data_IF_597672399754
#
_entry.id   IF_597672399754
#
_cell.length_a   1.000
_cell.length_b   1.000
_cell.length_c   1.000
_cell.angle_alpha   90.00
_cell.angle_beta   90.00
_cell.angle_gamma   90.00
#
_symmetry.space_group_name_H-M   'P 1'
#
loop_
_entity.id
_entity.type
_entity.pdbx_description
1 polymer ?
#
# COMPACT_ATOMS: atom_id res chain seq x y z
N UNK A 1 -1.27 11.13 13.70
CA UNK A 1 -2.04 11.55 12.73
C UNK A 1 -3.32 10.25 12.75
N UNK A 2 -3.20 9.12 13.04
CA UNK A 2 -4.49 8.23 13.36
C UNK A 2 -5.55 8.95 14.69
N UNK A 3 -4.72 9.15 15.31
CA UNK A 3 -5.34 10.09 16.69
C UNK A 3 -6.60 10.88 15.90
N UNK A 4 -5.50 12.19 15.43
CA UNK A 4 -6.09 13.35 15.47
C UNK A 4 -6.76 13.28 13.66
N UNK A 5 -7.33 12.10 13.45
CA UNK A 5 -8.17 12.15 12.51
C UNK A 5 -9.85 11.28 13.41
N UNK A 6 -9.65 10.47 13.92
CA UNK A 6 -10.81 9.68 15.19
C UNK A 6 -11.45 11.17 16.25
N UNK A 7 -10.40 11.97 16.30
CA UNK A 7 -10.91 13.31 16.92
C UNK A 7 -11.72 13.94 15.83
N UNK A 8 -10.94 14.21 14.92
CA UNK A 8 -11.73 14.85 13.71
C UNK A 8 -13.21 14.66 13.77
N UNK A 9 -13.21 13.02 13.01
CA UNK A 9 -14.57 12.00 13.01
C UNK A 9 -15.48 12.23 13.62
N UNK A 10 -15.19 12.23 15.36
CA UNK A 10 -16.05 12.36 16.63
C UNK A 10 -16.60 13.75 16.53
N UNK A 11 -15.79 14.95 15.95
CA UNK A 11 -16.26 16.27 16.11
C UNK A 11 -17.48 16.72 15.12
N UNK A 12 -17.15 16.38 13.74
CA UNK A 12 -18.07 16.17 12.85
C UNK A 12 -18.97 15.49 12.82
N UNK A 13 -19.25 13.63 13.64
CA UNK A 13 -20.74 13.28 14.45
C UNK A 13 -21.28 14.43 15.46
N UNK A 14 -20.98 14.67 15.89
CA UNK A 14 -21.35 15.38 17.14
C UNK A 14 -21.69 16.54 16.98
N UNK A 15 -21.39 17.29 15.82
CA UNK A 15 -22.25 18.54 15.03
C UNK A 15 -23.15 17.87 14.34
N UNK A 16 -23.10 17.19 13.98
CA UNK A 16 -24.60 16.41 12.87
C UNK A 16 -25.83 16.31 14.31
N UNK A 17 -25.19 15.30 15.28
CA UNK A 17 -26.10 14.98 16.26
C UNK A 17 -26.50 16.27 16.62
N UNK A 18 -25.96 17.40 17.30
CA UNK A 18 -26.46 18.29 17.51
C UNK A 18 -27.22 18.94 16.78
N UNK A 19 -27.23 19.52 15.48
CA UNK A 19 -27.98 19.60 14.43
C UNK A 19 -29.64 19.35 14.26
N UNK A 20 -29.03 17.77 14.30
CA UNK A 20 -30.45 17.08 14.58
C UNK A 20 -31.36 17.28 16.06
N UNK A 21 -30.74 17.25 16.66
CA UNK A 21 -31.15 17.59 18.10
C UNK A 21 -32.10 18.81 18.13
N UNK A 22 -31.49 20.09 17.76
CA UNK A 22 -31.93 21.33 17.64
C UNK A 22 -33.42 21.60 16.64
N UNK A 23 -33.30 20.80 15.89
CA UNK A 23 -34.45 20.00 14.75
C UNK A 23 -35.79 19.64 15.49
N UNK A 24 -35.71 19.15 16.28
CA UNK A 24 -36.50 18.06 17.51
C UNK A 24 -36.82 19.24 18.38
N UNK A 25 -36.34 20.52 18.41
CA UNK A 25 -36.27 21.29 20.18
C UNK A 25 -35.75 21.10 21.13
N UNK A 26 -34.51 20.44 20.87
CA UNK A 26 -34.11 20.17 22.02
C UNK A 26 -32.26 20.46 21.55
N UNK A 27 -32.14 21.85 22.86
CA UNK A 27 -30.85 22.86 22.49
C UNK A 27 -29.90 22.49 23.49
N UNK A 28 -29.11 21.57 23.06
CA UNK A 28 -27.83 20.99 23.45
C UNK A 28 -26.36 21.64 22.71
N UNK A 29 -25.56 21.97 23.50
CA UNK A 29 -24.09 22.20 22.75
C UNK A 29 -23.40 20.95 23.19
N UNK A 30 -22.92 20.20 22.03
CA UNK A 30 -22.59 19.25 22.39
C UNK A 30 -21.06 19.06 22.58
N UNK A 31 -20.54 20.05 21.51
CA UNK A 31 -18.97 20.23 20.94
C UNK A 31 -18.27 21.46 22.04
N UNK A 32 -19.20 22.11 23.65
CA UNK A 32 -18.12 22.45 24.29
C UNK A 32 -17.69 21.95 25.20
N UNK A 33 -16.89 21.62 25.88
CA UNK A 33 -15.85 21.23 26.90
C UNK A 33 -15.12 20.29 26.21
N UNK A 34 -14.62 20.55 25.18
CA UNK A 34 -13.08 19.96 24.54
C UNK A 34 -12.04 20.94 25.01
N UNK A 35 -11.17 19.46 26.03
CA UNK A 35 -9.71 19.72 26.52
C UNK A 35 -8.86 19.71 25.24
N UNK A 36 -8.36 20.78 24.42
CA UNK A 36 -7.13 20.25 23.37
C UNK A 36 -5.94 20.16 23.75
N UNK A 37 -5.58 20.03 25.07
CA UNK A 37 -3.86 19.77 25.83
C UNK A 37 -4.32 18.95 26.62
N UNK A 38 -5.38 18.30 27.03
CA UNK A 38 -5.39 16.84 27.63
C UNK A 38 -6.22 15.55 26.65
N UNK A 39 -6.69 16.43 25.32
CA UNK A 39 -7.53 15.46 24.69
C UNK A 39 -8.66 14.71 25.01
N UNK A 40 -9.59 15.85 25.83
CA UNK A 40 -10.32 15.09 26.88
C UNK A 40 -11.92 15.86 26.64
N UNK A 41 -13.03 14.67 26.40
CA UNK A 41 -13.92 15.57 26.33
C UNK A 41 -15.31 15.00 27.02
N UNK A 42 -15.85 15.82 27.45
CA UNK A 42 -16.55 16.09 28.64
C UNK A 42 -18.20 16.06 27.96
N UNK A 43 -18.81 15.13 28.25
CA UNK A 43 -20.54 15.16 28.00
C UNK A 43 -20.72 15.96 29.14
N UNK A 44 -22.35 16.65 28.92
CA UNK A 44 -23.15 17.34 29.65
C UNK A 44 -23.90 16.69 31.04
N UNK A 45 -23.81 15.69 30.62
CA UNK A 45 -24.09 14.61 31.91
C UNK A 45 -22.64 14.09 32.60
N UNK A 46 -21.62 14.30 32.33
CA UNK A 46 -20.00 14.47 33.36
C UNK A 46 -19.67 13.07 32.83
N UNK A 47 -19.88 12.32 31.88
CA UNK A 47 -18.89 11.64 31.27
C UNK A 47 -17.81 12.08 30.30
N UNK A 48 -16.78 11.66 30.30
CA UNK A 48 -15.36 11.88 29.76
C UNK A 48 -15.50 10.62 28.77
N UNK A 49 -14.57 11.43 27.26
CA UNK A 49 -13.86 10.62 26.34
C UNK A 49 -12.71 10.78 26.17
N UNK A 50 -11.66 10.31 26.85
CA UNK A 50 -10.13 10.59 26.55
C UNK A 50 -9.67 9.39 25.38
N UNK A 51 -8.94 10.33 24.39
CA UNK A 51 -8.28 9.93 23.19
C UNK A 51 -6.78 10.07 23.72
N UNK A 52 -6.00 8.74 23.53
CA UNK A 52 -5.04 8.39 23.06
C UNK A 52 -4.46 8.05 22.02
N UNK A 53 -2.94 8.02 21.92
CA UNK A 53 -2.56 6.89 20.90
C UNK A 53 -2.16 5.67 21.85
N UNK A 54 -2.12 4.34 20.50
CA UNK A 54 -1.80 3.39 21.04
C UNK A 54 -0.28 2.83 21.49
N UNK A 55 0.71 3.69 20.73
CA UNK A 55 2.04 3.42 21.07
C UNK A 55 2.50 2.69 22.40
N UNK A 56 2.05 3.37 23.44
CA UNK A 56 2.76 2.69 24.72
C UNK A 56 1.96 2.58 25.35
N UNK A 57 1.59 1.48 25.78
CA UNK A 57 0.76 0.58 26.53
C UNK A 57 0.83 1.11 28.05
N UNK A 58 1.72 1.60 28.70
CA UNK A 58 1.86 2.23 30.04
C UNK A 58 0.92 3.04 29.99
N UNK A 59 0.81 4.15 29.06
CA UNK A 59 -0.41 5.49 29.34
C UNK A 59 -1.48 5.07 29.86
N UNK A 60 -2.11 3.63 29.68
CA UNK A 60 -3.63 2.84 30.31
C UNK A 60 -3.38 2.80 31.99
N UNK A 61 -2.28 2.63 32.46
CA UNK A 61 -2.39 1.89 33.60
C UNK A 61 -2.80 2.44 34.83
N UNK A 62 -2.95 3.82 35.09
CA UNK A 62 -3.47 4.86 35.63
C UNK A 62 -5.34 4.61 35.84
N UNK A 63 -6.01 4.31 34.40
CA UNK A 63 -7.38 4.39 33.82
C UNK A 63 -8.38 3.28 34.79
N UNK A 64 -9.30 3.63 34.62
CA UNK A 64 -10.69 2.94 35.31
C UNK A 64 -11.62 3.59 34.60
N UNK A 65 -12.17 2.75 33.54
CA UNK A 65 -12.48 2.53 32.88
C UNK A 65 -14.10 2.35 32.65
N UNK A 66 -15.12 2.52 32.07
CA UNK A 66 -16.50 2.15 31.43
C UNK A 66 -16.40 1.61 30.45
N UNK A 67 -15.43 1.77 29.23
CA UNK A 67 -15.62 1.38 28.25
C UNK A 67 -14.23 1.96 27.26
N UNK A 68 -14.06 1.34 26.21
CA UNK A 68 -12.95 1.89 25.38
C UNK A 68 -13.07 1.18 24.08
N UNK A 69 -12.70 1.78 22.82
CA UNK A 69 -12.86 2.25 21.52
C UNK A 69 -11.76 1.76 21.04
N UNK A 70 -11.03 1.27 19.64
CA UNK A 70 -9.54 0.91 19.60
C UNK A 70 -10.40 0.87 18.11
N UNK A 71 -9.61 1.80 17.15
CA UNK A 71 -9.77 2.09 15.62
C UNK A 71 -8.13 1.50 15.20
N UNK A 72 -8.74 0.54 13.47
CA UNK A 72 -7.64 0.03 13.38
C UNK A 72 -7.07 -0.85 14.12
N UNK A 73 -7.64 -2.16 14.92
CA UNK A 73 -7.15 -2.66 16.48
C UNK A 73 -5.68 -3.46 15.66
N UNK A 74 -5.86 -3.86 14.17
CA UNK A 74 -5.11 -4.87 13.69
C UNK A 74 -3.69 -4.20 14.04
N UNK A 75 -3.43 -3.10 13.68
CA UNK A 75 -2.37 -2.31 13.70
C UNK A 75 -1.48 -2.11 15.26
N UNK A 76 -2.54 -2.30 15.88
CA UNK A 76 -2.54 -2.47 17.54
C UNK A 76 -1.60 -3.33 18.24
N UNK A 77 -0.89 -3.16 19.11
CA UNK A 77 0.12 -4.27 19.96
C UNK A 77 -1.22 -5.13 20.87
N UNK A 78 -1.36 -6.16 20.84
CA UNK A 78 -1.81 -7.36 21.68
C UNK A 78 -1.65 -6.83 23.21
N UNK A 79 -0.91 -6.27 23.79
CA UNK A 79 -0.33 -5.83 25.19
C UNK A 79 -1.45 -4.38 25.62
N UNK A 80 -1.48 -3.86 24.66
CA UNK A 80 -2.37 -2.59 24.38
C UNK A 80 -4.23 -2.94 24.96
N UNK A 81 -4.72 -3.84 23.95
CA UNK A 81 -5.81 -4.21 23.83
C UNK A 81 -6.25 -5.15 25.61
N UNK A 82 -4.68 -5.98 25.86
CA UNK A 82 -4.76 -6.72 27.45
C UNK A 82 -4.63 -5.96 28.56
N UNK A 83 -3.76 -4.50 28.15
CA UNK A 83 -4.11 -3.87 29.17
C UNK A 83 -5.56 -3.00 29.48
N UNK A 84 -6.20 -2.52 28.24
CA UNK A 84 -7.45 -1.89 28.13
C UNK A 84 -8.39 -2.55 28.76
N UNK A 85 -8.51 -4.18 28.49
CA UNK A 85 -9.32 -4.86 29.35
C UNK A 85 -9.16 -5.20 30.82
N UNK A 86 -7.99 -4.90 31.34
CA UNK A 86 -7.63 -4.58 32.54
C UNK A 86 -8.01 -3.81 33.25
N UNK A 87 -8.42 -2.54 32.29
CA UNK A 87 -9.01 -1.44 33.33
C UNK A 87 -10.52 -1.06 33.42
N UNK A 88 -10.98 -1.88 32.23
CA UNK A 88 -12.54 -2.53 32.17
C UNK A 88 -13.05 -3.04 33.63
N UNK A 89 -13.13 -1.95 34.44
CA UNK A 89 -13.04 -2.23 36.33
C UNK A 89 -14.14 -1.20 36.99
N UNK A 90 -14.71 -0.17 36.74
CA UNK A 90 -15.64 0.59 37.22
C UNK A 90 -16.94 -0.07 37.82
N UNK A 91 -17.13 0.00 39.07
CA UNK A 91 -17.89 -0.87 39.68
C UNK A 91 -19.38 -0.06 39.82
N UNK A 92 -19.41 1.03 39.35
CA UNK A 92 -20.27 1.92 39.42
C UNK A 92 -21.19 1.83 38.00
N UNK A 93 -20.18 1.21 37.15
CA UNK A 93 -20.88 1.25 35.75
C UNK A 93 -21.66 -0.27 35.65
N UNK A 94 -22.50 0.05 34.76
CA UNK A 94 -23.74 -1.10 34.72
C UNK A 94 -23.05 -2.29 33.26
N UNK A 95 -22.43 -1.63 32.71
CA UNK A 95 -21.94 -2.44 31.12
C UNK A 95 -20.50 -1.73 31.05
N UNK A 96 -19.64 -3.02 30.87
CA UNK A 96 -17.77 -2.75 31.04
C UNK A 96 -17.66 -3.47 29.45
N UNK A 97 -17.89 -1.97 28.25
CA UNK A 97 -17.49 -2.36 26.18
C UNK A 97 -16.21 -2.09 26.22
N UNK A 98 -15.73 -3.29 25.49
CA UNK A 98 -14.72 -2.79 24.73
C UNK A 98 -15.29 -2.70 22.89
N UNK A 99 -15.14 -1.91 22.33
CA UNK A 99 -15.31 -1.57 20.80
C UNK A 99 -14.29 -1.25 20.05
N UNK A 100 -14.16 -2.61 18.88
CA UNK A 100 -13.05 -2.42 18.21
C UNK A 100 -13.53 -2.13 16.80
N UNK A 101 -13.05 -1.37 15.94
CA UNK A 101 -13.72 -1.22 14.59
C UNK A 101 -12.39 -1.00 13.67
N UNK A 102 -12.17 -1.86 12.27
CA UNK A 102 -11.18 -1.75 11.31
C UNK A 102 -11.27 -2.65 10.48
N UNK A 103 -10.62 -2.84 9.44
CA UNK A 103 -10.24 -3.57 8.33
C UNK A 103 -9.84 -5.33 8.72
N UNK A 104 -10.11 -6.37 8.24
CA UNK A 104 -9.58 -7.38 8.85
C UNK A 104 -7.94 -7.95 8.52
N UNK A 105 -6.94 -8.31 8.73
CA UNK A 105 -5.67 -8.50 8.24
C UNK A 105 -5.59 -10.55 8.17
N UNK A 106 -4.00 -10.82 8.45
CA UNK A 106 -3.69 -12.02 8.67
C UNK A 106 -4.36 -13.10 9.66
N UNK A 107 -5.04 -14.33 9.55
CA UNK A 107 -5.47 -14.78 10.77
C UNK A 107 -4.48 -15.36 11.85
N UNK A 108 -3.01 -14.95 11.50
CA UNK A 108 -2.24 -14.92 12.68
C UNK A 108 -2.33 -13.19 13.71
N UNK A 109 -3.25 -12.60 13.53
CA UNK A 109 -3.36 -11.77 13.88
C UNK A 109 -3.92 -11.69 15.63
N UNK A 110 -3.31 -11.22 16.58
CA UNK A 110 -4.48 -11.02 17.82
C UNK A 110 -5.81 -10.82 17.74
N UNK A 111 -6.33 -9.68 16.89
CA UNK A 111 -8.12 -9.42 16.56
C UNK A 111 -8.44 -10.68 16.36
N UNK A 112 -7.96 -11.44 15.14
CA UNK A 112 -8.66 -12.59 14.69
C UNK A 112 -8.66 -13.81 15.55
N UNK A 113 -7.27 -14.21 16.65
CA UNK A 113 -7.34 -14.93 17.12
C UNK A 113 -8.74 -15.07 18.35
N UNK A 114 -8.84 -13.46 18.98
CA UNK A 114 -9.57 -13.70 20.24
C UNK A 114 -11.03 -13.50 19.65
N UNK A 115 -11.05 -13.31 18.47
CA UNK A 115 -12.90 -13.13 18.02
C UNK A 115 -13.31 -14.12 16.90
N UNK A 116 -12.26 -14.72 15.91
CA UNK A 116 -12.66 -15.70 15.17
C UNK A 116 -11.55 -17.32 15.74
N UNK A 117 -10.54 -17.35 16.21
CA UNK A 117 -9.60 -18.31 16.86
C UNK A 117 -9.89 -18.47 17.91
N UNK A 118 -8.67 -19.81 17.94
CA UNK A 118 -8.39 -20.22 19.20
C UNK A 118 -8.66 -19.15 20.45
N UNK A 119 -8.30 -18.91 20.69
CA UNK A 119 -8.73 -17.25 21.98
C UNK A 119 -10.02 -17.46 22.20
N UNK A 120 -11.12 -17.47 21.09
CA UNK A 120 -12.02 -16.93 21.18
C UNK A 120 -13.33 -16.71 22.34
N UNK A 121 -13.85 -16.03 23.28
CA UNK A 121 -14.67 -16.64 24.64
C UNK A 121 -16.42 -16.16 23.78
N UNK A 122 -16.98 -16.77 24.98
CA UNK A 122 -18.38 -16.28 24.60
C UNK A 122 -18.91 -15.05 24.81
N UNK A 123 -18.21 -14.03 25.36
CA UNK A 123 -18.43 -12.69 25.32
C UNK A 123 -17.72 -11.77 24.23
N UNK A 124 -16.88 -12.28 23.39
CA UNK A 124 -16.54 -11.65 21.87
C UNK A 124 -17.15 -12.04 21.19
N UNK A 125 -18.06 -10.80 20.32
CA UNK A 125 -18.50 -10.65 19.18
C UNK A 125 -18.29 -9.89 18.40
N UNK A 126 -18.26 -10.72 17.16
CA UNK A 126 -17.75 -10.04 15.90
C UNK A 126 -18.96 -9.78 14.66
N UNK A 127 -19.19 -8.49 14.25
CA UNK A 127 -19.96 -8.37 13.22
C UNK A 127 -18.55 -8.01 12.41
N UNK A 128 -18.97 -8.68 10.74
CA UNK A 128 -18.51 -8.35 10.00
C UNK A 128 -19.36 -7.88 8.85
N UNK A 129 -18.84 -6.93 7.94
CA UNK A 129 -19.50 -6.36 6.60
C UNK A 129 -18.49 -5.95 5.62
N UNK A 130 -18.95 -5.76 4.49
CA UNK A 130 -18.65 -5.38 3.14
C UNK A 130 -18.01 -4.13 3.32
N UNK A 131 -17.40 -3.89 2.09
CA UNK A 131 -18.00 -2.51 1.14
C UNK A 131 -19.19 -2.86 0.18
N UNK A 132 -19.74 -3.73 -0.08
CA UNK A 132 -20.50 -3.92 -0.60
C UNK A 132 -21.98 -4.02 0.07
N UNK A 133 -21.92 -3.87 1.09
CA UNK A 133 -22.92 -4.04 2.01
C UNK A 133 -23.33 -1.96 2.57
N UNK A 134 -22.58 -1.27 1.80
CA UNK A 134 -22.76 0.25 2.00
C UNK A 134 -23.38 0.37 0.73
N UNK A 135 -24.90 0.77 0.82
CA UNK A 135 -25.63 1.17 -0.62
C UNK A 135 -25.93 2.64 -0.65
N UNK A 136 -24.54 3.51 0.11
CA UNK A 136 -24.89 4.80 -0.25
C UNK A 136 -23.44 4.82 -0.81
N UNK A 137 -22.51 4.15 -1.42
CA UNK A 137 -21.31 4.67 -1.95
C UNK A 137 -21.67 4.28 -3.54
N UNK A 138 -21.09 5.57 -4.99
CA UNK A 138 -21.26 5.38 -5.75
C UNK A 138 -21.36 3.45 -6.28
N UNK A 139 -22.29 2.54 -7.65
CA UNK A 139 -21.23 1.81 -7.91
C UNK A 139 -20.02 2.04 -8.61
N UNK A 140 -19.79 3.44 -9.58
CA UNK A 140 -18.84 3.46 -10.39
C UNK A 140 -17.08 3.17 -9.27
N UNK A 141 -17.49 3.52 -8.64
CA UNK A 141 -16.40 3.58 -7.12
C UNK A 141 -16.12 1.93 -7.01
N UNK A 142 -17.02 1.30 -6.47
CA UNK A 142 -16.65 -0.01 -6.42
C UNK A 142 -16.39 -0.60 -7.42
N UNK A 143 -16.66 -0.69 -8.89
CA UNK A 143 -15.97 -0.94 -9.98
C UNK A 143 -14.78 -0.72 -9.78
N UNK A 144 -14.01 0.84 -9.93
CA UNK A 144 -13.00 1.53 -10.12
C UNK A 144 -11.82 0.49 -8.66
N UNK A 145 -12.49 0.47 -7.40
CA UNK A 145 -11.59 -0.81 -6.71
C UNK A 145 -11.17 -1.98 -7.06
N UNK A 146 -12.64 -2.49 -7.49
CA UNK A 146 -12.37 -3.91 -8.25
C UNK A 146 -11.19 -3.84 -9.39
N UNK A 147 -11.17 -3.23 -9.79
CA UNK A 147 -10.58 -3.39 -11.59
C UNK A 147 -8.80 -2.76 -10.77
N UNK A 148 -9.15 -1.88 -9.95
CA UNK A 148 -7.20 -1.62 -9.03
C UNK A 148 -6.95 -2.35 -8.27
N UNK A 149 -8.05 -3.13 -7.32
CA UNK A 149 -7.07 -3.95 -6.38
C UNK A 149 -6.94 -5.53 -6.86
N UNK A 150 -5.54 -5.92 -6.60
CA UNK A 150 -5.63 -7.72 -6.67
C UNK A 150 -6.68 -8.67 -5.78
N UNK A 151 -6.15 -9.57 -5.73
CA UNK A 151 -7.56 -11.02 -5.11
C UNK A 151 -7.52 -10.54 -3.89
N UNK A 152 -6.42 -10.81 -3.13
CA UNK A 152 -5.96 -10.37 -1.68
C UNK A 152 -6.48 -8.93 -1.15
N UNK A 153 -6.29 -7.61 -1.39
CA UNK A 153 -6.20 -6.52 -0.91
C UNK A 153 -8.08 -6.49 -1.59
N UNK A 154 -8.49 -6.75 -2.52
CA UNK A 154 -10.46 -6.70 -2.36
C UNK A 154 -10.58 -7.99 -1.61
N UNK A 155 -9.66 -8.79 -1.39
CA UNK A 155 -10.82 -9.66 -0.05
C UNK A 155 -10.56 -8.70 1.30
N UNK A 156 -9.56 -8.12 1.67
CA UNK A 156 -9.37 -7.48 2.54
C UNK A 156 -10.29 -6.26 2.82
N UNK A 157 -10.05 -5.57 2.04
CA UNK A 157 -11.13 -3.88 2.02
C UNK A 157 -12.09 -3.67 1.13
N UNK A 158 -12.65 -4.84 0.36
CA UNK A 158 -14.12 -4.99 -0.29
C UNK A 158 -14.58 -5.83 0.28
N UNK A 159 -14.22 -7.15 0.87
CA UNK A 159 -15.16 -8.23 1.33
C UNK A 159 -14.67 -8.37 2.99
N UNK A 160 -14.00 -7.80 3.43
CA UNK A 160 -13.73 -7.86 4.71
C UNK A 160 -13.26 -9.41 5.36
N UNK A 161 -12.78 -9.84 4.38
CA UNK A 161 -12.46 -11.56 4.59
C UNK A 161 -11.01 -11.25 5.11
N UNK A 162 -10.59 -12.47 5.88
CA UNK A 162 -9.84 -12.69 7.26
C UNK A 162 -8.76 -13.78 6.00
N UNK A 163 -7.24 -13.52 5.97
CA UNK A 163 -6.91 -14.12 4.85
C UNK A 163 -5.43 -14.43 5.89
N UNK A 164 -4.78 -15.43 5.00
CA UNK A 164 -3.43 -16.12 5.60
C UNK A 164 -2.73 -15.51 4.41
N UNK A 165 -2.46 -14.24 4.57
CA UNK A 165 -1.34 -12.62 3.81
C UNK A 165 0.02 -13.68 3.80
N UNK A 166 0.52 -14.92 3.12
CA UNK A 166 1.73 -14.84 3.13
C UNK A 166 2.96 -14.02 3.26
N UNK A 167 2.73 -12.38 2.73
CA UNK A 167 3.74 -11.35 2.67
C UNK A 167 4.01 -11.25 1.08
N UNK A 168 4.28 -11.75 0.50
CA UNK A 168 4.15 -11.98 -0.96
C UNK A 168 3.82 -10.67 -1.50
N UNK A 169 4.27 -9.86 -2.25
CA UNK A 169 3.55 -8.71 -2.95
C UNK A 169 3.28 -8.82 -4.39
N UNK A 170 3.89 -9.46 -5.11
CA UNK A 170 3.51 -10.17 -6.68
C UNK A 170 2.66 -11.56 -6.60
N UNK A 171 2.03 -12.26 -5.89
CA UNK A 171 1.17 -13.22 -5.89
C UNK A 171 0.62 -13.78 -7.49
N UNK A 172 0.10 -12.63 -8.29
CA UNK A 172 -0.57 -12.76 -9.19
C UNK A 172 0.87 -13.20 -10.19
N UNK A 173 2.18 -12.74 -9.72
CA UNK A 173 3.59 -13.59 -10.53
C UNK A 173 3.67 -14.58 -10.64
N UNK A 174 3.37 -15.63 -11.95
CA UNK A 174 3.34 -17.06 -11.94
C UNK A 174 4.66 -17.22 -12.94
N UNK A 175 5.75 -17.73 -12.73
CA UNK A 175 7.05 -18.13 -13.47
C UNK A 175 6.42 -18.40 -14.69
N UNK A 176 5.54 -19.84 -14.98
CA UNK A 176 5.24 -20.50 -15.86
C UNK A 176 4.29 -19.59 -16.77
N UNK A 177 3.70 -18.84 -16.27
CA UNK A 177 2.81 -17.78 -16.81
C UNK A 177 3.56 -16.36 -17.50
N UNK A 178 4.11 -16.20 -16.98
CA UNK A 178 4.81 -14.68 -17.32
C UNK A 178 6.02 -14.51 -17.50
N UNK A 179 6.59 -15.68 -17.68
CA UNK A 179 8.36 -15.90 -18.32
C UNK A 179 8.42 -16.90 -19.77
N UNK A 180 9.06 -16.62 -20.54
CA UNK A 180 9.49 -17.34 -21.77
C UNK A 180 10.30 -16.58 -22.61
N UNK A 181 10.93 -16.94 -23.78
CA UNK A 181 11.38 -16.63 -24.69
C UNK A 181 11.20 -15.61 -25.69
N UNK A 182 11.83 -14.29 -25.85
CA UNK A 182 10.98 -13.34 -25.81
C UNK A 182 12.29 -12.26 -27.52
N UNK A 183 12.89 -13.49 -27.89
CA UNK A 183 14.38 -12.68 -28.11
C UNK A 183 13.47 -12.39 -29.88
N UNK A 184 12.28 -13.13 -30.64
CA UNK A 184 11.95 -13.08 -31.97
C UNK A 184 10.77 -11.70 -31.62
N UNK A 185 10.37 -11.43 -30.52
CA UNK A 185 9.06 -10.67 -30.75
C UNK A 185 9.65 -9.15 -31.13
N UNK A 186 8.78 -8.40 -31.47
CA UNK A 186 8.45 -7.27 -32.26
C UNK A 186 8.01 -6.25 -31.39
N UNK A 187 8.43 -5.21 -31.25
CA UNK A 187 7.93 -4.28 -30.60
C UNK A 187 7.85 -3.33 -30.93
N UNK A 188 6.49 -2.27 -30.80
CA UNK A 188 6.18 -0.84 -31.15
C UNK A 188 7.07 0.19 -30.82
N UNK A 189 7.78 0.23 -29.55
CA UNK A 189 8.61 1.28 -29.15
C UNK A 189 9.27 0.42 -27.81
N UNK A 190 10.47 0.89 -27.00
CA UNK A 190 10.87 0.51 -26.16
C UNK A 190 10.97 1.33 -25.10
N UNK A 191 10.77 1.28 -23.73
CA UNK A 191 11.06 2.16 -22.26
C UNK A 191 11.74 1.35 -21.30
N UNK A 192 12.25 2.01 -20.59
CA UNK A 192 13.24 1.39 -19.42
C UNK A 192 13.19 2.05 -18.20
N UNK A 193 13.46 1.09 -17.05
CA UNK A 193 13.62 1.35 -15.62
C UNK A 193 14.79 1.43 -15.20
N UNK A 194 15.35 2.28 -14.36
CA UNK A 194 16.43 2.19 -13.78
C UNK A 194 16.50 2.22 -12.05
N UNK A 195 17.62 1.83 -11.38
CA UNK A 195 17.43 1.31 -10.10
C UNK A 195 19.11 2.05 -9.50
N UNK A 196 19.09 3.06 -9.09
CA UNK A 196 20.55 3.36 -8.39
C UNK A 196 20.98 2.79 -7.75
N UNK A 197 22.40 2.19 -7.74
CA UNK A 197 23.38 1.63 -6.29
C UNK A 197 24.61 1.73 -7.21
N UNK A 198 25.62 1.84 -5.80
CA UNK A 198 27.15 1.84 -6.16
C UNK A 198 27.74 0.11 -5.41
N UNK A 199 26.98 0.21 -3.86
CA UNK A 199 27.34 -1.17 -3.39
C UNK A 199 26.29 -2.36 -3.32
N UNK A 200 25.24 -1.57 -3.67
CA UNK A 200 24.04 -2.44 -3.71
C UNK A 200 24.06 -2.57 -5.73
N UNK A 201 23.35 -3.20 -6.02
CA UNK A 201 23.23 -3.90 -7.59
C UNK A 201 23.11 -2.43 -8.03
N UNK A 202 23.36 -1.56 -9.07
CA UNK A 202 22.68 -0.59 -10.34
C UNK A 202 21.89 -1.65 -11.16
N UNK A 203 20.64 -0.98 -11.69
CA UNK A 203 19.49 -2.10 -11.88
C UNK A 203 19.23 -1.18 -13.75
N UNK A 204 19.82 -1.66 -14.62
CA UNK A 204 18.96 -1.39 -15.92
C UNK A 204 17.87 -2.34 -16.61
N UNK A 205 16.99 -1.79 -16.86
CA UNK A 205 15.75 -2.75 -17.88
C UNK A 205 15.11 -2.20 -18.82
N UNK A 206 15.07 -3.48 -19.64
CA UNK A 206 14.49 -2.42 -21.23
C UNK A 206 13.15 -3.25 -20.94
N UNK A 207 12.37 -2.80 -21.27
CA UNK A 207 10.91 -3.55 -21.44
C UNK A 207 10.42 -2.91 -23.39
N UNK A 208 9.65 -3.92 -23.74
CA UNK A 208 9.32 -3.80 -24.99
C UNK A 208 7.72 -3.55 -25.21
N UNK A 209 7.03 -2.96 -25.78
CA UNK A 209 5.88 -2.67 -25.58
C UNK A 209 5.14 -3.15 -27.11
N UNK A 210 4.09 -4.15 -26.86
CA UNK A 210 3.68 -4.98 -28.45
C UNK A 210 2.61 -4.39 -29.20
N UNK A 211 2.16 -5.07 -30.26
CA UNK A 211 0.99 -4.49 -30.56
C UNK A 211 -0.49 -4.40 -29.79
N UNK A 212 -0.71 -5.50 -28.93
CA UNK A 212 -1.91 -5.11 -27.96
C UNK A 212 -1.76 -4.25 -26.41
N UNK A 213 -0.38 -3.53 -26.70
CA UNK A 213 0.16 -3.06 -25.77
C UNK A 213 0.55 -3.63 -24.76
N UNK A 214 1.12 -5.23 -24.35
CA UNK A 214 1.38 -5.93 -23.70
C UNK A 214 3.07 -5.37 -23.46
N UNK A 215 3.74 -5.34 -22.23
CA UNK A 215 5.19 -5.22 -22.17
C UNK A 215 5.70 -6.44 -21.67
N UNK A 216 7.02 -6.44 -22.54
CA UNK A 216 7.62 -7.59 -22.56
C UNK A 216 9.15 -6.76 -22.02
N UNK A 217 9.86 -7.86 -20.55
CA UNK A 217 10.79 -7.00 -20.04
C UNK A 217 12.41 -7.97 -20.80
N UNK A 218 12.73 -7.17 -21.67
CA UNK A 218 13.53 -8.20 -22.84
C UNK A 218 14.85 -7.97 -22.23
N UNK A 219 15.49 -7.05 -21.68
CA UNK A 219 17.44 -6.60 -21.31
C UNK A 219 16.91 -6.61 -19.55
N UNK A 220 17.80 -7.24 -18.94
CA UNK A 220 18.78 -7.27 -17.61
C UNK A 220 19.94 -6.72 -17.45
N UNK A 221 20.38 -5.57 -17.09
CA UNK A 221 21.80 -5.41 -16.99
C UNK A 221 21.49 -4.97 -15.01
N UNK A 222 22.66 -5.73 -14.40
CA UNK A 222 22.78 -5.89 -13.04
C UNK A 222 23.80 -6.28 -12.33
N UNK A 223 24.75 -5.41 -11.89
CA UNK A 223 25.78 -5.08 -11.70
C UNK A 223 25.99 -3.92 -10.23
N UNK A 224 27.16 -4.04 -9.66
CA UNK A 224 27.53 -3.27 -8.05
C UNK A 224 28.79 -2.97 -8.71
N UNK A 225 29.16 -2.28 -7.56
CA UNK A 225 30.40 -1.48 -7.67
C UNK A 225 31.17 -0.82 -8.75
N UNK A 226 30.03 -0.22 -9.15
CA UNK A 226 29.86 0.80 -10.70
C UNK A 226 29.96 2.11 -10.50
N UNK A 227 30.56 3.14 -11.35
CA UNK A 227 30.36 4.33 -11.24
C UNK A 227 29.10 4.91 -12.22
N UNK A 228 28.47 6.13 -11.89
CA UNK A 228 27.08 6.39 -12.95
C UNK A 228 27.95 6.36 -14.53
N UNK A 229 29.37 6.75 -14.29
CA UNK A 229 29.95 6.51 -15.88
C UNK A 229 30.18 5.41 -16.82
N UNK A 230 30.46 4.65 -15.70
CA UNK A 230 30.78 3.45 -16.39
C UNK A 230 29.70 2.77 -16.69
N UNK A 231 28.48 2.86 -15.86
CA UNK A 231 27.23 2.42 -15.97
C UNK A 231 26.36 2.88 -17.42
N UNK A 232 26.69 4.15 -17.25
CA UNK A 232 26.09 4.92 -18.77
C UNK A 232 27.10 4.22 -19.97
N UNK A 233 28.32 3.76 -19.63
CA UNK A 233 29.10 3.26 -20.74
C UNK A 233 28.18 2.00 -21.28
N UNK A 234 28.19 1.37 -20.07
CA UNK A 234 27.93 -0.07 -20.34
C UNK A 234 26.27 -0.22 -20.88
N UNK A 235 25.32 0.52 -20.62
CA UNK A 235 23.73 0.50 -20.97
C UNK A 235 23.51 1.37 -22.18
N UNK A 236 24.49 2.15 -22.78
CA UNK A 236 24.73 3.24 -24.22
C UNK A 236 24.22 2.27 -25.14
N UNK A 237 25.05 1.43 -25.77
CA UNK A 237 25.11 0.17 -26.53
C UNK A 237 23.78 -0.48 -26.64
N UNK A 238 23.13 -0.63 -25.32
CA UNK A 238 21.83 -1.61 -25.29
C UNK A 238 20.77 -0.55 -25.67
N UNK A 239 20.79 0.87 -24.78
CA UNK A 239 20.00 1.76 -25.24
C UNK A 239 19.74 2.00 -26.62
N UNK A 240 21.07 2.23 -26.93
CA UNK A 240 20.55 2.15 -28.98
C UNK A 240 19.99 1.17 -29.61
N UNK A 241 20.68 -0.10 -29.54
CA UNK A 241 20.26 -1.44 -29.66
C UNK A 241 18.37 -1.60 -29.68
N UNK A 242 17.91 -1.56 -28.80
CA UNK A 242 16.29 -1.58 -28.14
C UNK A 242 15.73 -0.26 -28.62
N UNK A 243 16.42 0.91 -29.34
CA UNK A 243 15.73 2.40 -29.77
C UNK A 243 14.83 2.82 -28.22
N UNK A 244 15.67 3.16 -27.57
CA UNK A 244 14.85 2.96 -25.93
C UNK A 244 14.19 4.57 -26.15
N UNK A 245 13.09 4.80 -26.38
CA UNK A 245 12.65 5.83 -25.79
C UNK A 245 12.81 6.96 -24.74
N UNK A 246 12.54 6.57 -23.17
CA UNK A 246 13.02 7.05 -22.30
C UNK A 246 13.17 5.79 -20.88
N UNK A 247 14.20 6.59 -20.43
CA UNK A 247 14.94 5.84 -19.22
C UNK A 247 13.29 6.35 -17.50
N UNK A 248 13.41 5.83 -17.09
CA UNK A 248 12.43 6.03 -15.87
C UNK A 248 13.47 5.89 -14.35
N UNK A 249 14.54 6.50 -14.30
CA UNK A 249 15.59 6.05 -12.88
C UNK A 249 14.46 6.67 -11.53
N UNK A 250 15.41 5.97 -10.86
CA UNK A 250 15.29 6.27 -9.24
C UNK A 250 15.41 7.94 -9.45
N UNK A 251 14.63 8.42 -8.52
CA UNK A 251 14.67 9.99 -7.93
C UNK A 251 15.90 10.64 -7.42
N UNK A 252 16.21 9.76 -6.46
CA UNK A 252 17.43 9.89 -6.10
C UNK A 252 18.75 9.84 -6.47
N UNK A 253 18.74 8.85 -7.97
CA UNK A 253 19.84 9.11 -8.26
C UNK A 253 20.03 9.79 -9.43
N UNK A 254 20.36 10.85 -8.80
CA UNK A 254 20.43 12.08 -9.70
C UNK A 254 22.14 12.41 -10.30
N UNK A 255 22.92 11.42 -9.84
CA UNK A 255 24.43 11.36 -10.80
C UNK A 255 24.42 11.00 -12.12
N UNK A 256 23.47 9.76 -11.82
CA UNK A 256 23.70 8.97 -12.64
C UNK A 256 22.34 9.19 -14.22
N UNK A 257 21.57 10.16 -13.50
CA UNK A 257 20.22 10.54 -14.17
C UNK A 257 21.24 11.96 -14.99
N UNK A 258 22.04 12.71 -14.12
CA UNK A 258 22.95 13.86 -15.47
C UNK A 258 23.74 13.14 -16.28
N UNK A 259 24.40 11.51 -15.76
CA UNK A 259 25.29 11.56 -16.77
C UNK A 259 24.67 10.71 -17.75
N UNK A 260 23.42 10.05 -17.99
CA UNK A 260 22.56 9.80 -18.74
C UNK A 260 22.53 10.58 -19.93
N UNK A 261 21.85 11.85 -19.59
CA UNK A 261 21.89 13.50 -19.95
C UNK A 261 22.44 13.77 -20.96
N UNK A 262 23.67 13.89 -20.48
CA UNK A 262 25.05 13.79 -20.75
C UNK A 262 25.50 13.22 -22.36
N UNK A 263 25.41 11.87 -22.12
CA UNK A 263 25.48 10.56 -23.17
C UNK A 263 24.30 10.76 -24.08
N UNK A 264 22.94 11.49 -24.14
CA UNK A 264 21.70 11.88 -24.91
C UNK A 264 21.18 11.01 -24.86
N UNK A 265 20.92 10.18 -23.53
CA UNK A 265 19.75 9.38 -23.17
C UNK A 265 18.33 10.22 -22.83
N UNK A 266 17.28 10.24 -23.19
CA UNK A 266 16.17 10.77 -22.75
C UNK A 266 15.53 9.82 -21.52
N UNK A 267 15.58 11.03 -20.01
CA UNK A 267 14.90 10.48 -18.78
C UNK A 267 13.78 11.03 -19.11
N UNK A 268 12.42 9.84 -18.13
CA UNK A 268 11.16 9.88 -17.73
C UNK A 268 11.40 10.86 -16.37
N UNK A 269 10.05 11.29 -16.34
CA UNK A 269 9.73 11.58 -14.80
C UNK A 269 9.71 10.33 -14.06
N UNK A 270 9.69 10.32 -12.31
CA UNK A 270 9.28 9.07 -11.48
C UNK A 270 9.01 9.44 -10.08
N UNK A 271 8.07 9.44 -9.78
CA UNK A 271 7.68 9.66 -7.90
C UNK A 271 8.33 8.69 -7.35
N UNK A 272 9.10 8.69 -6.07
CA UNK A 272 9.35 7.65 -5.40
C UNK A 272 8.42 8.30 -4.05
N UNK A 273 7.83 8.98 -3.93
CA UNK A 273 6.80 9.12 -2.40
C UNK A 273 6.09 7.80 -2.33
N UNK A 274 5.85 7.75 -1.23
CA UNK A 274 5.02 6.69 -0.20
C UNK A 274 4.08 6.46 -1.63
N UNK A 275 2.93 7.69 -1.72
CA UNK A 275 2.04 7.56 -2.88
C UNK A 275 2.12 6.69 -3.92
N UNK A 276 3.76 7.22 -4.44
CA UNK A 276 3.67 6.70 -5.73
C UNK A 276 4.17 5.39 -5.98
N UNK A 277 5.29 4.96 -5.06
CA UNK A 277 5.68 3.52 -4.69
C UNK A 277 4.13 2.42 -4.43
N UNK A 278 3.86 2.78 -3.59
CA UNK A 278 1.91 2.08 -3.10
C UNK A 278 1.42 2.16 -5.17
N UNK A 279 1.12 3.41 -5.69
CA UNK A 279 0.37 2.99 -6.70
C UNK A 279 1.55 1.87 -7.66
N UNK A 280 2.90 2.31 -7.87
CA UNK A 280 3.48 1.24 -8.87
C UNK A 280 3.43 -0.26 -8.45
N UNK A 281 3.39 -0.87 -7.14
CA UNK A 281 3.22 -1.50 -6.62
C UNK A 281 1.64 -2.25 -7.16
N UNK A 282 0.60 -1.71 -6.92
CA UNK A 282 -0.70 -1.92 -7.03
C UNK A 282 -0.51 -1.83 -8.82
N UNK A 283 -0.23 -1.27 -9.45
CA UNK A 283 -0.13 -1.10 -11.20
C UNK A 283 0.37 -2.98 -11.58
N UNK A 284 1.88 -2.80 -11.14
CA UNK A 284 2.56 -4.26 -11.52
C UNK A 284 1.93 -5.42 -11.22
N UNK A 285 0.91 -5.51 -9.90
CA UNK A 285 0.04 -6.67 -9.37
C UNK A 285 -1.21 -6.75 -10.48
N UNK A 286 -1.50 -5.50 -10.76
CA UNK A 286 -2.95 -5.68 -12.10
C UNK A 286 -2.40 -6.56 -13.25
N UNK A 287 -1.08 -5.92 -13.55
CA UNK A 287 -0.99 -6.23 -14.85
C UNK A 287 -0.02 -7.32 -14.66
N UNK A 288 0.48 -8.25 -13.84
CA UNK A 288 0.61 -9.57 -13.75
C UNK A 288 -1.07 -10.35 -13.74
N UNK A 289 -2.10 -9.76 -12.90
CA UNK A 289 -3.12 -10.64 -12.91
C UNK A 289 -3.67 -10.16 -14.15
N UNK A 290 -3.76 -9.22 -14.90
CA UNK A 290 -4.34 -9.21 -16.72
C UNK A 290 -3.36 -10.19 -17.67
N UNK A 291 -2.67 -10.73 -17.33
CA UNK A 291 -1.48 -10.79 -18.10
C UNK A 291 -1.13 -10.22 -19.21
N UNK A 292 -0.73 -9.09 -18.74
CA UNK A 292 -0.32 -7.89 -19.46
C UNK A 292 1.23 -7.53 -19.32
N UNK A 293 1.86 -8.08 -18.67
CA UNK A 293 3.09 -8.22 -18.18
C UNK A 293 4.15 -9.35 -18.46
N UNK A 294 5.04 -9.30 -18.97
CA UNK A 294 5.79 -10.78 -19.35
C UNK A 294 7.38 -10.47 -19.00
N UNK A 295 8.09 -11.16 -18.87
CA UNK A 295 9.68 -11.49 -18.65
C UNK A 295 10.38 -12.11 -19.39
N UNK A 296 11.43 -11.91 -19.95
CA UNK A 296 12.17 -12.83 -20.52
C UNK A 296 13.21 -14.20 -19.61
N UNK A 297 13.01 -14.71 -20.11
CA UNK A 297 13.87 -15.86 -19.34
C UNK A 297 15.57 -15.56 -18.74
N UNK A 298 15.74 -14.94 -19.86
CA UNK A 298 17.32 -14.22 -19.23
C UNK A 298 17.30 -13.18 -17.99
N UNK A 299 16.05 -12.13 -18.12
CA UNK A 299 15.86 -11.62 -16.70
C UNK A 299 15.81 -12.01 -15.40
N UNK A 300 16.94 -13.25 -14.99
CA UNK A 300 17.14 -13.85 -13.86
C UNK A 300 16.86 -13.23 -12.37
N UNK A 301 17.52 -12.27 -12.25
CA UNK A 301 17.82 -11.28 -10.83
C UNK A 301 16.52 -10.72 -11.14
N UNK A 302 15.46 -10.53 -11.84
CA UNK A 302 14.12 -10.01 -11.80
C UNK A 302 13.25 -11.22 -11.31
N UNK A 303 13.47 -11.99 -12.23
CA UNK A 303 12.31 -13.00 -11.96
C UNK A 303 12.24 -13.74 -10.36
N UNK A 304 13.64 -13.91 -9.98
CA UNK A 304 14.30 -14.22 -8.26
C UNK A 304 13.57 -12.87 -7.66
N UNK A 305 13.80 -11.73 -7.61
CA UNK A 305 13.39 -10.47 -6.66
C UNK A 305 11.52 -10.52 -6.79
N UNK A 306 11.08 -11.03 -7.82
CA UNK A 306 9.35 -10.67 -8.12
C UNK A 306 8.81 -12.43 -7.28
N UNK A 307 9.86 -13.41 -7.44
CA UNK A 307 9.30 -14.80 -6.70
C UNK A 307 9.61 -14.42 -5.02
N UNK A 308 10.17 -13.43 -4.65
CA UNK A 308 10.82 -13.26 -3.28
C UNK A 308 10.15 -12.19 -2.75
N UNK A 309 9.73 -11.04 -3.20
CA UNK A 309 9.78 -9.92 -2.87
C UNK A 309 8.32 -9.45 -2.01
N UNK A 310 8.77 -8.94 -0.59
CA UNK A 310 8.13 -9.28 0.51
C UNK A 310 7.64 -7.97 1.15
N UNK A 311 6.47 -8.18 1.59
CA UNK A 311 6.03 -7.46 2.84
C UNK A 311 6.77 -7.48 4.14
N UNK A 312 7.27 -6.46 4.90
CA UNK A 312 7.80 -6.76 6.50
C UNK A 312 7.49 -7.54 6.95
N UNK A 313 7.23 -8.11 8.13
CA UNK A 313 6.96 -9.00 9.23
C UNK A 313 7.00 -8.14 10.40
N UNK A 314 6.10 -7.45 10.81
CA UNK A 314 5.72 -6.71 12.11
C UNK A 314 6.31 -7.81 13.21
N UNK A 315 7.09 -7.19 14.23
CA UNK A 315 7.97 -8.67 15.26
C UNK A 315 6.82 -8.16 16.26
N UNK A 316 6.28 -7.53 16.58
CA UNK A 316 4.98 -7.39 17.76
C UNK A 316 3.49 -7.64 17.48
N UNK A 317 3.48 -7.41 16.26
CA UNK A 317 1.99 -7.92 15.75
C UNK A 317 1.74 -9.40 15.11
N UNK A 318 2.96 -9.59 14.57
CA UNK A 318 3.16 -10.71 13.88
C UNK A 318 2.30 -10.77 12.52
N UNK A 319 2.24 -9.86 11.98
CA UNK A 319 1.11 -8.79 10.84
C UNK A 319 2.34 -8.65 9.72
N UNK A 320 2.27 -8.89 8.70
CA UNK A 320 3.01 -8.30 7.52
C UNK A 320 2.57 -6.64 7.56
N UNK A 321 3.48 -5.62 7.77
CA UNK A 321 3.18 -4.01 7.12
C UNK A 321 2.71 -3.86 5.56
N UNK A 322 2.43 -2.49 5.50
CA UNK A 322 2.31 -2.40 4.03
C UNK A 322 3.69 -1.81 3.15
N UNK A 323 4.73 -1.67 4.13
CA UNK A 323 6.25 -1.76 3.43
C UNK A 323 6.74 -2.96 3.36
N UNK A 324 7.42 -2.97 1.86
CA UNK A 324 8.17 -3.73 1.59
C UNK A 324 9.77 -4.26 2.05
N UNK A 325 9.92 -4.91 2.32
CA UNK A 325 11.14 -5.29 3.09
C UNK A 325 12.32 -4.76 2.00
N UNK A 326 12.94 -3.54 2.19
CA UNK A 326 14.10 -3.54 1.67
C UNK A 326 15.35 -4.49 2.10
N UNK A 327 15.36 -5.22 1.14
CA UNK A 327 16.65 -6.25 0.05
C UNK A 327 16.18 -7.06 -0.86
N UNK A 328 17.02 -7.06 -1.85
CA UNK A 328 17.24 -7.56 -2.89
C UNK A 328 16.04 -6.86 -3.60
N UNK A 329 15.69 -5.98 -3.94
CA UNK A 329 14.65 -5.15 -4.17
C UNK A 329 14.84 -4.54 -5.64
N UNK A 330 16.21 -4.33 -6.08
CA UNK A 330 16.56 -3.15 -7.34
C UNK A 330 15.85 -3.50 -8.46
N UNK A 331 16.00 -5.16 -8.94
CA UNK A 331 15.35 -5.02 -10.32
C UNK A 331 13.69 -4.68 -10.23
N UNK A 332 13.21 -5.14 -9.33
CA UNK A 332 11.78 -5.07 -8.75
C UNK A 332 11.46 -3.44 -8.93
N UNK A 333 12.16 -2.65 -8.40
CA UNK A 333 12.29 -0.89 -7.70
C UNK A 333 12.64 -0.22 -8.85
N UNK A 334 13.24 -1.01 -9.96
CA UNK A 334 14.09 -0.45 -11.48
C UNK A 334 12.11 -0.55 -12.22
N UNK A 335 11.70 -1.77 -12.43
CA UNK A 335 10.63 -2.09 -12.92
C UNK A 335 9.47 -1.73 -12.46
N UNK A 336 9.25 -1.26 -11.21
CA UNK A 336 8.14 -0.27 -10.71
C UNK A 336 8.33 1.39 -11.29
N UNK A 337 9.57 1.62 -11.40
CA UNK A 337 10.04 2.72 -12.21
C UNK A 337 9.30 2.67 -13.13
N UNK A 338 9.98 1.87 -13.91
CA UNK A 338 9.02 1.79 -15.22
C UNK A 338 7.91 1.70 -15.86
N UNK A 339 7.15 0.81 -14.85
CA UNK A 339 5.57 0.91 -14.88
C UNK A 339 4.94 2.34 -14.71
N UNK A 340 5.46 3.08 -13.63
CA UNK A 340 4.81 4.03 -12.97
C UNK A 340 3.90 5.27 -14.19
N UNK A 341 4.98 5.13 -15.56
CA UNK A 341 4.45 6.01 -16.68
C UNK A 341 3.74 5.07 -17.38
N UNK A 342 3.77 3.38 -17.67
CA UNK A 342 2.68 3.02 -18.65
C UNK A 342 1.92 2.98 -18.60
N UNK A 343 1.09 3.43 -19.70
CA UNK A 343 -0.37 2.88 -19.49
C UNK A 343 -0.80 2.35 -20.89
N UNK A 344 -1.52 0.76 -20.43
CA UNK A 344 -1.54 -0.14 -21.39
C UNK A 344 -3.48 0.48 -22.53
N UNK A 345 -4.06 1.10 -21.89
CA UNK A 345 -4.78 1.88 -22.60
C UNK A 345 -4.47 2.99 -23.05
N UNK A 346 -3.52 3.69 -23.16
CA UNK A 346 -3.22 5.13 -24.14
C UNK A 346 -2.64 4.54 -25.25
N UNK A 347 -4.23 5.30 -26.00
CA UNK A 347 -3.78 4.69 -27.71
C UNK A 347 -2.34 5.66 -28.25
N UNK A 348 -1.51 5.54 -28.09
CA UNK A 348 -0.36 6.10 -28.52
C UNK A 348 -0.62 6.56 -30.36
N UNK A 349 -0.40 8.10 -30.44
CA UNK A 349 -0.97 8.67 -31.75
C UNK A 349 0.06 9.14 -31.93
N UNK A 350 0.45 8.36 -33.44
CA UNK A 350 2.15 9.25 -33.72
C UNK A 350 1.83 10.30 -34.43
N UNK A 351 2.95 11.38 -33.67
CA UNK A 351 2.79 12.57 -34.68
C UNK A 351 3.16 12.01 -36.33
N UNK A 352 1.72 12.53 -37.42
CA UNK A 352 2.29 12.70 -38.45
C UNK A 352 2.75 13.51 -38.61
N UNK A 353 4.31 13.84 -39.25
CA UNK A 353 5.11 14.47 -39.69
C UNK A 353 4.68 14.74 -40.76
N UNK A 354 3.80 16.41 -40.57
CA UNK A 354 3.81 16.87 -42.02
C UNK A 354 5.21 17.37 -42.59
N UNK A 355 5.93 16.53 -43.29
CA UNK A 355 6.74 16.93 -44.34
C UNK A 355 5.93 18.13 -45.32
N UNK A 356 5.78 19.56 -45.07
CA UNK A 356 5.87 20.87 -46.28
C UNK A 356 7.27 20.72 -47.13
#
# INVERSE_FOLDING_TARGET
>A
MLRDTVVHTFFEELELYQKMLKEKGVNIELTKNWNKTENTWQSYNGSEILFRSCEDPSKFKSLNLDGFGLDEPVDIPEDVFLMLQGRLRNTASKTQIGLLTGNPSGRSNWVYQYFFGEKKRPEYKAIETSTYDNTFLPPQYIKSMEDSYDTDYADRYLRGRWGDFAGLIYKDFKKELHTGDYNSKVFKYSIAGYDDGYRNPAVFLVGGVDGDNRLTIIYEYYQSNKTSDEIAQDIKPVYNKYNVRKIFPDPSGLNAVETFKRQGMHIGDTDNSRVGMNSGINKLKSLFKQNMIHIDSSCKNLIRELENYRYEKDKHTGNYNEEPVKKEDHAVDALRYMVSEYDPNKRFVMPVSMDW
#
